data_IF_889358489031
#
_entry.id   IF_889358489031
#
_cell.length_a   1.000
_cell.length_b   1.000
_cell.length_c   1.000
_cell.angle_alpha   90.00
_cell.angle_beta   90.00
_cell.angle_gamma   90.00
#
_symmetry.space_group_name_H-M   'P 1'
#
loop_
_entity.id
_entity.type
_entity.pdbx_description
1 polymer ?
#
# COMPACT_ATOMS: atom_id res chain seq x y z
N UNK A 1 -14.88 -2.13 -16.26
CA UNK A 1 -14.46 -2.74 -14.63
C UNK A 1 -13.62 -2.41 -14.16
N UNK A 2 -12.28 -2.52 -15.31
CA UNK A 2 -10.97 -2.26 -15.04
C UNK A 2 -10.53 -0.65 -14.63
N UNK A 3 -11.13 -0.09 -15.26
CA UNK A 3 -10.94 1.68 -15.84
C UNK A 3 -11.75 1.79 -14.30
N UNK A 4 -12.57 1.36 -13.51
CA UNK A 4 -13.23 2.02 -12.43
C UNK A 4 -12.46 1.67 -11.20
N UNK A 5 -12.25 0.33 -11.24
CA UNK A 5 -10.90 -0.56 -10.38
C UNK A 5 -10.02 0.52 -10.11
N UNK A 6 -9.48 0.66 -11.05
CA UNK A 6 -8.05 1.38 -11.13
C UNK A 6 -8.31 3.03 -10.67
N UNK A 7 -8.97 3.53 -11.00
CA UNK A 7 -9.37 4.66 -10.31
C UNK A 7 -9.94 4.59 -9.15
N UNK A 8 -10.49 3.81 -8.79
CA UNK A 8 -10.50 3.98 -7.16
C UNK A 8 -9.35 3.67 -6.14
N UNK A 9 -8.33 2.53 -6.61
CA UNK A 9 -7.41 2.14 -6.48
C UNK A 9 -6.34 3.64 -6.07
N UNK A 10 -6.08 4.34 -7.52
CA UNK A 10 -5.75 5.19 -7.15
C UNK A 10 -5.89 6.68 -6.31
N UNK A 11 -7.66 6.76 -6.14
CA UNK A 11 -7.52 7.71 -5.22
C UNK A 11 -7.55 7.07 -4.11
N UNK A 12 -7.58 5.77 -3.61
CA UNK A 12 -7.35 5.21 -2.33
C UNK A 12 -5.84 5.26 -1.90
N UNK A 13 -4.68 5.35 -2.73
CA UNK A 13 -3.25 5.17 -2.70
C UNK A 13 -3.13 6.18 -2.71
N UNK A 14 -3.57 7.49 -3.29
CA UNK A 14 -3.18 8.71 -2.96
C UNK A 14 -3.35 9.50 -1.47
N UNK A 15 -4.82 8.81 -1.23
CA UNK A 15 -5.21 9.01 0.23
C UNK A 15 -4.12 8.53 1.27
N UNK A 16 -3.65 7.34 1.01
CA UNK A 16 -3.12 6.40 1.98
C UNK A 16 -2.04 7.19 2.22
N UNK A 17 -1.07 7.37 0.70
CA UNK A 17 0.02 8.27 1.02
C UNK A 17 0.42 9.60 1.35
N UNK A 18 -0.55 10.41 1.66
CA UNK A 18 -0.93 11.61 2.25
C UNK A 18 -0.78 11.03 3.46
N UNK A 19 -1.92 10.29 4.09
CA UNK A 19 -1.56 10.16 5.77
C UNK A 19 -0.04 10.02 5.79
N UNK A 20 0.92 9.10 5.03
CA UNK A 20 2.12 8.80 5.61
C UNK A 20 2.90 10.07 6.49
N UNK A 21 2.90 11.49 5.50
CA UNK A 21 2.61 12.74 5.57
C UNK A 21 2.64 13.61 6.93
N UNK A 22 1.01 12.88 6.94
CA UNK A 22 -0.35 14.16 7.97
C UNK A 22 -0.37 13.30 9.19
N UNK A 23 -0.18 11.60 9.07
CA UNK A 23 -0.18 10.73 10.47
C UNK A 23 0.79 9.86 10.41
N UNK A 24 1.95 9.81 10.50
CA UNK A 24 3.40 8.61 10.20
C UNK A 24 3.21 8.03 11.67
N UNK A 25 2.46 8.56 12.58
CA UNK A 25 2.63 7.84 14.02
C UNK A 25 2.52 6.25 13.82
N UNK A 26 1.44 5.80 12.94
CA UNK A 26 0.74 4.81 13.03
C UNK A 26 1.82 3.87 11.55
N UNK A 27 2.64 4.29 10.78
CA UNK A 27 3.52 3.63 10.13
C UNK A 27 4.95 3.64 10.88
N UNK A 28 5.14 4.59 11.56
CA UNK A 28 6.68 4.67 12.32
C UNK A 28 6.31 3.32 13.42
N UNK A 29 4.88 3.01 14.24
CA UNK A 29 4.90 2.06 15.11
C UNK A 29 5.00 0.60 14.39
N UNK A 30 5.07 0.16 13.29
CA UNK A 30 5.01 -0.83 12.69
C UNK A 30 6.24 -1.40 11.98
N UNK A 31 7.02 -0.30 11.79
CA UNK A 31 8.14 -0.55 11.36
C UNK A 31 8.95 -1.22 12.48
N UNK A 32 9.73 -2.62 11.69
CA UNK A 32 10.30 -3.50 12.31
C UNK A 32 12.15 -2.59 13.74
N UNK A 33 12.03 -2.55 14.11
CA UNK A 33 13.13 -2.09 15.20
C UNK A 33 14.61 -2.43 14.60
N UNK A 34 14.91 -3.53 13.93
CA UNK A 34 16.08 -3.49 12.87
C UNK A 34 16.20 -3.19 11.55
N UNK A 35 15.06 -2.32 10.82
CA UNK A 35 14.74 -1.00 10.07
C UNK A 35 15.65 0.30 10.50
N UNK A 36 16.20 0.73 9.95
CA UNK A 36 17.25 2.12 10.14
C UNK A 36 16.27 3.27 9.65
N UNK A 37 16.41 4.55 10.10
CA UNK A 37 15.86 5.20 9.70
C UNK A 37 13.97 5.19 9.02
N UNK A 38 13.50 4.64 10.17
CA UNK A 38 12.08 5.01 9.93
C UNK A 38 11.27 5.65 9.26
N UNK A 39 11.93 7.17 9.67
CA UNK A 39 10.96 8.29 9.11
C UNK A 39 11.01 8.15 7.64
N UNK A 40 12.37 8.35 7.40
CA UNK A 40 12.69 8.39 5.85
C UNK A 40 11.98 7.59 4.73
N UNK A 41 11.61 6.32 5.40
CA UNK A 41 11.09 5.25 4.77
C UNK A 41 9.83 5.49 4.92
N UNK A 42 9.14 5.82 5.80
CA UNK A 42 7.37 6.39 5.98
C UNK A 42 7.36 7.33 4.89
N UNK A 43 7.99 8.05 5.23
CA UNK A 43 7.72 9.54 3.91
C UNK A 43 8.08 9.14 2.56
N UNK A 44 9.25 7.88 2.08
CA UNK A 44 9.52 7.64 0.94
C UNK A 44 8.56 7.04 0.33
N UNK A 45 7.70 5.75 1.25
CA UNK A 45 6.67 5.25 1.33
C UNK A 45 5.25 5.76 0.29
N UNK A 46 5.13 6.65 1.64
CA UNK A 46 3.97 7.79 0.81
C UNK A 46 4.01 8.44 -0.30
N UNK A 47 5.38 8.58 -1.13
CA UNK A 47 5.97 9.53 -1.66
C UNK A 47 5.23 8.68 -3.20
N UNK A 48 6.21 7.03 -2.77
CA UNK A 48 5.97 6.56 -3.87
C UNK A 48 4.12 6.12 -4.28
N UNK A 49 3.89 5.78 -3.15
CA UNK A 49 1.92 5.38 -2.85
C UNK A 49 1.17 6.24 -4.09
N UNK A 50 1.09 7.90 -3.59
CA UNK A 50 0.80 8.96 -4.21
C UNK A 50 1.51 8.91 -5.66
N UNK A 51 2.73 9.21 -5.71
CA UNK A 51 3.26 8.79 -7.70
C UNK A 51 2.73 7.45 -7.85
N UNK A 52 2.28 6.26 -7.68
CA UNK A 52 1.85 5.39 -8.02
C UNK A 52 0.31 5.67 -8.06
N UNK A 53 -0.37 6.11 -7.19
CA UNK A 53 -2.19 6.50 -7.57
C UNK A 53 -2.09 7.23 -8.36
N UNK A 54 -1.34 8.50 -8.39
CA UNK A 54 -1.49 9.40 -9.59
C UNK A 54 -1.16 8.54 -10.68
N UNK A 55 -0.64 7.70 -11.38
CA UNK A 55 -0.18 7.04 -12.24
C UNK A 55 -1.19 6.14 -12.91
N UNK A 56 -1.82 5.35 -11.74
CA UNK A 56 -3.15 4.80 -12.02
C UNK A 56 -3.85 5.10 -12.59
N UNK A 57 -4.69 6.84 -12.67
CA UNK A 57 -5.07 7.18 -12.84
C UNK A 57 -4.76 7.79 -14.40
N UNK A 58 -3.81 7.53 -15.15
CA UNK A 58 -3.19 8.19 -16.23
C UNK A 58 -3.23 7.28 -17.09
N UNK A 59 -4.02 6.79 -18.40
CA UNK A 59 -4.17 5.38 -18.79
C UNK A 59 -2.66 5.33 -19.42
N UNK A 60 -1.62 5.98 -19.77
CA UNK A 60 -0.13 5.76 -20.40
C UNK A 60 0.56 5.02 -19.35
N UNK A 61 0.06 5.31 -18.14
CA UNK A 61 1.23 5.45 -17.11
C UNK A 61 1.08 4.46 -16.05
N UNK A 62 -0.54 3.34 -16.22
CA UNK A 62 -1.10 2.39 -15.26
C UNK A 62 -0.70 0.97 -14.97
N UNK A 63 0.49 0.60 -16.31
CA UNK A 63 1.08 -0.59 -16.10
C UNK A 63 2.62 -0.23 -15.01
N UNK A 64 3.02 1.12 -15.43
CA UNK A 64 4.17 1.14 -14.26
C UNK A 64 3.64 1.54 -13.39
N UNK A 65 2.81 2.21 -12.81
CA UNK A 65 2.00 2.38 -11.56
C UNK A 65 1.74 1.00 -10.84
N UNK A 66 1.27 0.27 -11.78
CA UNK A 66 0.82 -1.21 -11.23
C UNK A 66 1.95 -1.89 -10.54
N UNK A 67 3.17 -1.67 -11.85
CA UNK A 67 4.19 -2.39 -11.11
C UNK A 67 5.19 -2.16 -9.99
N UNK A 68 5.09 -0.45 -9.57
CA UNK A 68 5.49 0.03 -8.94
C UNK A 68 5.07 -0.19 -7.07
N UNK A 69 3.57 0.03 -7.38
CA UNK A 69 2.99 -0.22 -6.23
C UNK A 69 2.62 -1.90 -5.73
N UNK A 70 2.86 -2.54 -6.44
CA UNK A 70 3.06 -4.36 -6.22
C UNK A 70 4.23 -4.28 -5.47
N UNK A 71 5.17 -3.59 -6.01
CA UNK A 71 6.88 -3.72 -5.55
C UNK A 71 6.59 -3.26 -4.16
N UNK A 72 5.91 -2.18 -3.72
CA UNK A 72 5.92 -1.63 -2.92
C UNK A 72 5.24 -2.05 -1.60
N UNK A 73 4.00 -2.67 -1.97
CA UNK A 73 3.83 -3.57 -1.04
C UNK A 73 4.11 -4.47 -0.61
N UNK A 74 5.47 -5.61 -1.37
CA UNK A 74 5.87 -6.52 -1.09
C UNK A 74 7.22 -6.07 -0.18
N UNK A 75 7.67 -4.69 -0.12
CA UNK A 75 8.48 -4.11 0.65
C UNK A 75 7.83 -3.82 2.02
N UNK A 76 6.90 -3.41 1.90
CA UNK A 76 6.20 -2.99 3.48
C UNK A 76 5.75 -4.48 4.01
N UNK A 77 5.53 -5.42 3.36
CA UNK A 77 5.41 -6.94 3.87
C UNK A 77 5.77 -7.06 5.27
N UNK A 78 7.28 -6.69 5.27
CA UNK A 78 7.40 -7.00 6.69
C UNK A 78 6.75 -6.22 7.54
N UNK A 79 6.49 -5.27 7.34
CA UNK A 79 6.09 -4.18 8.62
C UNK A 79 4.67 -4.73 9.36
N UNK A 80 3.83 -5.29 8.22
CA UNK A 80 2.43 -5.69 8.46
C UNK A 80 2.53 -7.06 9.06
N UNK A 81 3.91 -8.26 8.83
CA UNK A 81 4.24 -8.87 9.66
C UNK A 81 4.82 -8.41 10.80
N UNK A 82 5.60 -7.75 11.05
CA UNK A 82 5.67 -7.11 12.13
C UNK A 82 5.00 -6.69 13.46
N UNK A 83 3.93 -6.12 12.64
CA UNK A 83 2.68 -5.73 13.27
C UNK A 83 1.60 -7.21 14.07
N UNK A 84 1.48 -7.92 13.50
CA UNK A 84 0.57 -8.95 13.61
C UNK A 84 1.74 -9.95 14.47
N UNK A 85 2.94 -10.14 14.59
CA UNK A 85 3.41 -11.16 15.43
C UNK A 85 3.36 -10.09 16.82
N UNK A 86 3.66 -9.01 16.51
CA UNK A 86 4.26 -8.24 18.16
C UNK A 86 2.68 -7.38 18.53
N UNK A 87 1.54 -7.97 17.92
CA UNK A 87 0.26 -7.53 18.40
C UNK A 87 0.17 -5.57 18.23
N UNK A 88 0.61 -5.02 17.46
CA UNK A 88 1.19 -3.56 17.86
C UNK A 88 -0.01 -2.88 17.14
N UNK A 89 -0.61 -1.92 18.30
CA UNK A 89 -2.02 -1.13 18.15
C UNK A 89 -1.24 -0.01 17.09
N UNK A 90 -2.28 0.73 16.82
CA UNK A 90 -2.10 1.94 16.02
C UNK A 90 -2.42 3.05 16.94
N UNK A 91 -1.33 4.02 16.75
CA UNK A 91 -1.81 5.14 17.91
C UNK A 91 -3.24 6.17 17.59
N UNK A 92 -3.63 6.46 18.76
CA UNK A 92 -4.85 7.17 18.35
C UNK A 92 -6.36 6.37 18.10
N UNK A 93 -6.28 4.79 17.89
CA UNK A 93 -7.21 4.30 17.32
C UNK A 93 -7.67 3.31 18.88
N UNK A 94 -8.75 2.81 18.39
CA UNK A 94 -9.64 2.08 19.49
C UNK A 94 -8.76 0.52 19.07
N UNK A 95 -8.31 -0.25 20.08
CA UNK A 95 -7.40 -1.76 20.04
C UNK A 95 -7.88 -2.85 18.89
N UNK A 96 -7.33 -3.17 17.88
CA UNK A 96 -8.03 -3.87 16.86
C UNK A 96 -7.67 -5.40 17.51
N UNK A 97 -8.64 -5.73 17.22
CA UNK A 97 -8.99 -7.98 17.72
C UNK A 97 -7.61 -8.30 17.09
N UNK A 98 -6.65 -9.17 17.55
CA UNK A 98 -5.80 -10.27 17.14
C UNK A 98 -5.87 -10.74 15.79
N UNK A 99 -7.37 -11.28 15.09
CA UNK A 99 -7.16 -11.52 13.79
C UNK A 99 -7.13 -10.53 13.01
N UNK A 100 -7.75 -9.31 13.43
CA UNK A 100 -7.88 -8.16 12.68
C UNK A 100 -6.31 -7.88 11.97
N UNK A 101 -5.31 -8.12 12.62
CA UNK A 101 -4.13 -7.97 12.56
C UNK A 101 -3.83 -8.85 11.65
N UNK A 102 -3.89 -10.26 11.79
CA UNK A 102 -3.24 -11.47 11.19
C UNK A 102 -4.02 -11.07 9.31
N UNK A 103 -5.82 -10.35 9.68
CA UNK A 103 -5.91 -10.66 8.54
C UNK A 103 -5.51 -9.85 7.45
N UNK A 104 -4.52 -8.90 7.89
CA UNK A 104 -3.85 -7.58 7.18
C UNK A 104 -3.11 -8.49 5.78
N UNK A 105 -2.42 -9.57 6.19
CA UNK A 105 -1.41 -10.32 5.40
C UNK A 105 -2.22 -10.63 4.05
N UNK A 106 -3.42 -11.64 3.99
CA UNK A 106 -4.36 -12.66 3.06
C UNK A 106 -4.46 -11.16 2.43
N UNK A 107 -5.31 -10.01 2.95
CA UNK A 107 -5.68 -9.12 2.39
C UNK A 107 -4.51 -8.18 1.52
N UNK A 108 -3.66 -8.27 1.92
CA UNK A 108 -1.77 -7.49 1.31
C UNK A 108 -2.47 -8.34 -0.42
N UNK A 109 -2.01 -9.66 0.00
CA UNK A 109 -2.27 -10.37 -1.24
C UNK A 109 -3.40 -10.12 -2.44
N UNK A 110 -4.66 -10.49 -2.03
CA UNK A 110 -5.58 -10.10 -2.65
C UNK A 110 -5.85 -8.36 -3.39
N UNK A 111 -4.74 -7.33 -2.99
CA UNK A 111 -5.02 -5.94 -3.21
C UNK A 111 -3.83 -6.00 -4.17
N UNK A 112 -2.62 -6.46 -4.07
CA UNK A 112 -2.13 -7.37 -5.12
C UNK A 112 -2.53 -7.58 -6.64
N UNK A 113 -2.91 -8.69 -6.11
CA UNK A 113 -4.13 -9.22 -7.12
C UNK A 113 -4.89 -8.04 -7.82
N UNK A 114 -5.61 -7.36 -7.15
CA UNK A 114 -6.56 -6.64 -7.53
C UNK A 114 -5.59 -5.73 -8.26
N UNK A 115 -4.68 -4.78 -8.08
CA UNK A 115 -3.85 -3.92 -8.62
C UNK A 115 -3.22 -4.62 -10.04
N UNK A 116 -2.85 -5.57 -10.22
CA UNK A 116 -2.16 -6.33 -10.87
C UNK A 116 -3.34 -6.66 -11.98
N UNK A 117 -4.33 -6.82 -11.47
CA UNK A 117 -5.72 -7.12 -12.48
C UNK A 117 -6.20 -5.93 -13.26
N UNK A 118 -6.14 -5.15 -12.73
CA UNK A 118 -7.01 -3.49 -12.67
C UNK A 118 -5.59 -2.97 -13.66
N UNK A 119 -5.18 -3.10 -13.19
CA UNK A 119 -3.29 -1.67 -13.80
C UNK A 119 -2.70 -2.76 -14.93
N UNK A 120 -2.49 -3.68 -15.06
CA UNK A 120 -1.25 -4.26 -15.70
C UNK A 120 -1.90 -4.66 -16.60
N UNK A 121 -1.31 -4.18 -18.22
CA UNK A 121 -1.44 -4.59 -19.21
C UNK A 121 -1.01 -6.05 -20.01
N UNK A 122 -1.91 -6.59 -20.50
CA UNK A 122 -1.59 -7.86 -21.05
C UNK A 122 -2.13 -8.08 -22.45
N UNK A 123 -1.98 -8.79 -22.77
CA UNK A 123 -2.25 -8.87 -24.59
C UNK A 123 -3.45 -8.44 -24.95
N UNK A 124 -4.43 -9.03 -24.16
CA UNK A 124 -5.96 -9.02 -24.31
C UNK A 124 -6.22 -7.51 -23.87
N UNK A 125 -5.41 -6.64 -23.57
CA UNK A 125 -5.92 -5.57 -22.91
C UNK A 125 -5.24 -4.32 -23.59
N UNK A 126 -4.88 -4.34 -25.16
CA UNK A 126 -4.26 -3.54 -25.97
C UNK A 126 -5.57 -2.63 -26.48
N UNK A 127 -5.14 -1.44 -26.45
CA UNK A 127 -6.50 -0.20 -26.37
C UNK A 127 -6.76 0.06 -25.00
#
# INVERSE_FOLDING_TARGET
MKKIVSVILGIAFIFVGVLHFIRPEGFLAIMPSWVPFHHFWVYASGAVEIAGGIGLLVPNYKTVAGWTLIILLIVVFPANINMAINEIQLPGRDPMPIWALWARLPFQFVLMYVVYWAAIKNKKDVG
#
